data_IF_009783336427
#
_entry.id   IF_009783336427
#
_cell.length_a   1.000
_cell.length_b   1.000
_cell.length_c   1.000
_cell.angle_alpha   90.00
_cell.angle_beta   90.00
_cell.angle_gamma   90.00
#
_symmetry.space_group_name_H-M   'P 1'
#
loop_
_entity.id
_entity.type
_entity.pdbx_description
1 polymer ?
#
# COMPACT_ATOMS: atom_id res chain seq x y z
N UNK A 1 -19.93 -1.02 -52.74
CA UNK A 1 -18.66 -1.53 -52.62
C UNK A 1 -17.84 -2.16 -51.52
N UNK A 2 -17.95 -3.38 -51.90
CA UNK A 2 -17.26 -4.57 -50.95
C UNK A 2 -16.39 -4.01 -49.75
N UNK A 3 -16.88 -4.28 -48.77
CA UNK A 3 -15.93 -3.74 -47.27
C UNK A 3 -14.77 -4.13 -47.59
N UNK A 4 -13.47 -3.18 -47.88
CA UNK A 4 -12.23 -3.31 -47.65
C UNK A 4 -11.85 -4.00 -45.66
N UNK A 5 -11.32 -5.06 -45.93
CA UNK A 5 -10.83 -5.24 -43.86
C UNK A 5 -9.35 -5.69 -44.49
N UNK A 6 -9.11 -5.36 -43.69
CA UNK A 6 -6.97 -5.52 -43.41
C UNK A 6 -6.31 -6.51 -42.61
N UNK A 7 -7.91 -6.89 -41.70
CA UNK A 7 -6.94 -8.18 -41.12
C UNK A 7 -7.38 -9.59 -41.24
N UNK A 8 -6.70 -10.44 -41.34
CA UNK A 8 -7.04 -11.92 -41.26
C UNK A 8 -6.06 -12.94 -40.14
N UNK A 9 -6.62 -14.12 -40.26
CA UNK A 9 -5.68 -15.11 -39.70
C UNK A 9 -5.07 -15.84 -40.13
N UNK A 10 -3.63 -15.68 -40.21
CA UNK A 10 -2.44 -16.99 -40.53
C UNK A 10 -2.05 -17.61 -39.48
N UNK A 11 -2.25 -18.83 -39.49
CA UNK A 11 -1.54 -19.97 -38.58
C UNK A 11 -2.16 -19.54 -37.41
N UNK A 12 -3.68 -18.92 -37.24
CA UNK A 12 -4.33 -18.99 -35.84
C UNK A 12 -3.65 -17.68 -35.38
N UNK A 13 -3.06 -16.91 -35.78
CA UNK A 13 -2.68 -15.41 -35.44
C UNK A 13 -3.14 -14.05 -36.59
N UNK A 14 -3.53 -13.30 -35.48
CA UNK A 14 -3.82 -12.37 -37.00
C UNK A 14 -2.54 -11.16 -36.99
N UNK A 15 -2.95 -11.15 -38.42
CA UNK A 15 -1.91 -10.75 -39.66
C UNK A 15 -2.73 -9.26 -40.41
N UNK A 16 -2.33 -8.20 -40.23
CA UNK A 16 -2.56 -7.11 -40.77
C UNK A 16 -1.75 -7.21 -42.61
N UNK A 17 -2.50 -6.90 -43.54
CA UNK A 17 -2.02 -6.99 -44.96
C UNK A 17 -0.60 -6.04 -45.41
N UNK A 18 -0.55 -4.98 -44.16
CA UNK A 18 1.19 -4.36 -44.69
C UNK A 18 2.39 -5.07 -43.52
N UNK A 19 1.94 -6.38 -43.34
CA UNK A 19 2.69 -7.74 -42.32
C UNK A 19 3.27 -8.26 -43.29
N UNK A 20 2.76 -8.59 -44.14
CA UNK A 20 3.05 -9.41 -45.31
C UNK A 20 4.00 -9.53 -46.33
N UNK A 21 4.59 -9.69 -47.03
CA UNK A 21 5.57 -9.41 -47.63
C UNK A 21 4.65 -9.73 -49.58
N UNK A 22 4.74 -8.91 -50.15
CA UNK A 22 3.59 -9.10 -51.40
C UNK A 22 4.27 -10.02 -52.34
N UNK A 23 5.83 -10.17 -52.45
CA UNK A 23 6.65 -10.78 -53.01
C UNK A 23 5.80 -12.39 -53.25
N UNK A 24 5.68 -12.79 -52.18
CA UNK A 24 5.10 -14.09 -51.65
C UNK A 24 4.10 -14.22 -51.12
N UNK A 25 3.01 -13.42 -50.83
CA UNK A 25 1.41 -13.29 -50.10
C UNK A 25 0.91 -12.86 -51.15
N UNK A 26 0.99 -12.57 -52.20
CA UNK A 26 -0.22 -11.62 -53.36
C UNK A 26 -1.25 -12.98 -53.29
N UNK A 27 -2.53 -12.49 -53.38
CA UNK A 27 -3.21 -13.52 -53.67
C UNK A 27 -3.80 -14.65 -52.54
N UNK A 28 -4.20 -15.51 -53.19
CA UNK A 28 -4.44 -17.18 -51.93
C UNK A 28 -3.01 -17.12 -51.51
N UNK A 29 -2.53 -16.93 -51.48
CA UNK A 29 -0.65 -17.29 -51.31
C UNK A 29 -0.93 -16.95 -49.99
N UNK A 30 -1.53 -15.85 -49.60
CA UNK A 30 -1.37 -15.16 -48.10
C UNK A 30 -1.73 -16.30 -47.16
N UNK A 31 -2.13 -17.22 -47.25
CA UNK A 31 -2.99 -17.86 -46.92
C UNK A 31 -3.62 -18.00 -45.45
N UNK A 32 -4.50 -16.56 -45.60
CA UNK A 32 -5.09 -15.98 -44.32
C UNK A 32 -6.59 -17.00 -44.64
N UNK A 33 -7.28 -16.43 -43.45
CA UNK A 33 -8.69 -16.75 -43.24
C UNK A 33 -9.29 -15.81 -42.74
N UNK A 34 -10.99 -15.19 -42.83
CA UNK A 34 -11.55 -14.45 -42.31
C UNK A 34 -11.60 -14.84 -40.59
N UNK A 35 -11.14 -13.62 -40.17
CA UNK A 35 -11.81 -13.40 -38.27
C UNK A 35 -13.13 -14.14 -38.15
N UNK A 36 -14.21 -13.59 -38.87
CA UNK A 36 -15.49 -13.55 -38.82
C UNK A 36 -16.37 -15.11 -39.17
N UNK A 37 -16.22 -15.44 -39.87
CA UNK A 37 -16.24 -16.59 -40.64
C UNK A 37 -15.50 -17.76 -41.35
N UNK A 38 -14.09 -17.56 -41.06
CA UNK A 38 -13.07 -18.62 -40.81
C UNK A 38 -12.80 -19.14 -42.37
N UNK A 39 -13.53 -18.12 -43.64
CA UNK A 39 -13.44 -18.82 -45.19
C UNK A 39 -12.25 -18.04 -45.54
N UNK A 40 -11.29 -18.48 -46.57
CA UNK A 40 -9.68 -18.56 -47.18
C UNK A 40 -10.04 -16.94 -48.05
N UNK A 41 -9.23 -15.93 -47.36
CA UNK A 41 -8.75 -14.69 -48.35
C UNK A 41 -7.90 -14.85 -49.20
N UNK A 42 -8.21 -13.95 -50.27
CA UNK A 42 -7.00 -12.78 -51.14
C UNK A 42 -6.67 -11.79 -50.78
N UNK A 43 -5.08 -11.67 -50.78
CA UNK A 43 -4.69 -10.69 -50.36
C UNK A 43 -4.14 -9.58 -51.86
N UNK A 44 -5.11 -8.26 -51.95
CA UNK A 44 -4.75 -7.80 -52.74
C UNK A 44 -4.15 -6.24 -52.52
N UNK A 45 -2.66 -6.54 -53.09
CA UNK A 45 -1.37 -5.36 -52.51
C UNK A 45 -1.17 -4.76 -53.91
N UNK A 46 -1.48 -4.09 -54.64
CA UNK A 46 -0.96 -2.93 -55.45
C UNK A 46 -0.44 -1.73 -55.58
N UNK A 47 0.35 -1.23 -56.36
CA UNK A 47 0.70 0.38 -56.73
C UNK A 47 -0.70 0.98 -56.16
N UNK A 48 -1.83 0.38 -57.13
CA UNK A 48 -3.07 2.07 -57.34
C UNK A 48 -3.71 1.51 -56.16
N UNK A 49 -4.06 0.76 -55.65
CA UNK A 49 -5.29 0.90 -54.53
C UNK A 49 -4.99 0.72 -53.21
N UNK A 50 -5.45 0.78 -51.93
CA UNK A 50 -5.06 0.54 -50.82
C UNK A 50 -5.07 -1.09 -50.95
N UNK A 51 -4.47 -1.34 -50.04
CA UNK A 51 -4.14 -2.90 -49.59
C UNK A 51 -5.47 -3.53 -48.81
N UNK A 52 -6.01 -4.34 -49.45
CA UNK A 52 -6.83 -5.05 -48.72
C UNK A 52 -7.55 -6.56 -48.86
N UNK A 53 -7.70 -7.31 -47.84
CA UNK A 53 -8.05 -8.86 -48.30
C UNK A 53 -9.41 -8.82 -48.50
N UNK A 54 -9.75 -9.57 -49.78
CA UNK A 54 -11.49 -9.97 -50.03
C UNK A 54 -11.33 -11.07 -49.69
N UNK A 55 -12.77 -11.79 -49.56
CA UNK A 55 -13.00 -13.13 -49.72
C UNK A 55 -12.73 -14.22 -50.74
N UNK A 56 -11.97 -15.16 -50.73
CA UNK A 56 -11.71 -15.53 -51.95
C UNK A 56 -12.97 -16.27 -53.11
N UNK A 57 -13.91 -16.83 -51.99
CA UNK A 57 -15.56 -17.07 -52.32
C UNK A 57 -16.58 -15.80 -52.37
N UNK A 58 -16.99 -15.72 -52.67
CA UNK A 58 -18.30 -14.22 -52.28
C UNK A 58 -18.92 -15.15 -50.94
N UNK A 59 -18.99 -14.51 -49.98
CA UNK A 59 -19.74 -14.42 -48.80
C UNK A 59 -20.99 -13.85 -48.28
N UNK A 60 -22.20 -13.71 -49.28
CA UNK A 60 -22.63 -12.28 -48.95
C UNK A 60 -23.34 -12.22 -47.67
N UNK A 61 -23.04 -13.07 -46.82
CA UNK A 61 -23.21 -12.84 -45.25
C UNK A 61 -22.33 -12.77 -44.23
N UNK A 62 -20.76 -11.98 -44.62
CA UNK A 62 -19.81 -12.21 -44.20
C UNK A 62 -19.54 -10.58 -44.39
N UNK A 63 -19.72 -9.55 -43.51
CA UNK A 63 -19.59 -8.29 -44.08
C UNK A 63 -19.10 -7.55 -42.74
N UNK A 64 -17.25 -8.03 -42.13
CA UNK A 64 -17.03 -7.80 -41.05
C UNK A 64 -16.16 -6.31 -41.04
N UNK A 65 -17.19 -5.80 -40.05
CA UNK A 65 -16.62 -3.77 -40.00
C UNK A 65 -15.69 -4.03 -39.99
N UNK A 66 -14.53 -2.63 -40.14
CA UNK A 66 -13.34 -2.45 -40.29
C UNK A 66 -12.98 -2.09 -38.29
N UNK A 67 -13.65 -1.12 -38.02
CA UNK A 67 -14.15 -0.96 -36.35
C UNK A 67 -14.34 -2.16 -35.17
N UNK A 68 -15.13 -2.98 -35.87
CA UNK A 68 -14.84 -4.58 -35.30
C UNK A 68 -13.88 -5.18 -35.39
N UNK A 69 -12.89 -5.69 -36.77
CA UNK A 69 -11.98 -6.05 -36.81
C UNK A 69 -10.87 -5.32 -35.90
N UNK A 70 -10.73 -4.11 -35.74
CA UNK A 70 -9.88 -3.24 -35.21
C UNK A 70 -9.67 -3.98 -33.87
N UNK A 71 -10.99 -3.47 -33.03
CA UNK A 71 -11.52 -3.91 -31.33
C UNK A 71 -10.85 -5.31 -31.43
N UNK A 72 -11.87 -6.17 -32.44
CA UNK A 72 -10.90 -7.75 -32.16
C UNK A 72 -9.62 -8.00 -32.44
N UNK A 73 -8.60 -7.40 -32.77
CA UNK A 73 -7.55 -7.57 -33.29
C UNK A 73 -6.34 -6.76 -31.66
N UNK A 74 -6.83 -5.94 -31.48
CA UNK A 74 -6.41 -5.05 -30.38
C UNK A 74 -6.58 -6.21 -28.74
N UNK A 75 -7.92 -6.15 -28.34
CA UNK A 75 -8.34 -7.11 -27.74
C UNK A 75 -7.60 -7.97 -27.43
N UNK A 76 -7.42 -9.09 -28.14
CA UNK A 76 -6.83 -10.59 -28.45
C UNK A 76 -5.16 -10.20 -28.41
N UNK A 77 -5.22 -9.18 -29.09
CA UNK A 77 -3.02 -8.99 -29.21
C UNK A 77 -3.13 -8.89 -27.55
N UNK A 78 -3.68 -7.78 -27.03
CA UNK A 78 -3.70 -7.83 -25.50
C UNK A 78 -3.76 -8.79 -24.65
N UNK A 79 -4.74 -9.65 -24.99
CA UNK A 79 -5.14 -10.83 -23.81
C UNK A 79 -3.77 -12.09 -24.23
N UNK A 80 -3.23 -12.26 -25.26
CA UNK A 80 -1.77 -12.60 -25.77
C UNK A 80 -0.54 -12.16 -24.41
N UNK A 81 -0.64 -10.86 -24.27
CA UNK A 81 0.54 -10.29 -23.17
C UNK A 81 0.42 -11.06 -21.99
N UNK A 82 1.47 -11.40 -21.98
CA UNK A 82 2.33 -11.64 -20.22
C UNK A 82 2.48 -10.30 -19.28
N UNK A 83 2.84 -9.60 -20.03
CA UNK A 83 3.09 -7.99 -19.48
C UNK A 83 2.57 -6.57 -20.07
N UNK A 84 2.10 -5.60 -19.30
CA UNK A 84 1.67 -4.36 -19.76
C UNK A 84 2.21 -3.23 -18.66
N UNK A 85 2.59 -2.26 -19.20
CA UNK A 85 2.52 -0.90 -18.78
C UNK A 85 1.36 -0.25 -18.39
N UNK A 86 1.23 0.38 -17.29
CA UNK A 86 0.12 1.08 -17.22
C UNK A 86 0.77 1.68 -16.40
N UNK A 87 -0.27 3.35 -16.84
CA UNK A 87 0.19 4.54 -16.42
C UNK A 87 -0.49 4.61 -15.05
N UNK A 88 0.15 5.40 -13.97
CA UNK A 88 -0.18 5.76 -12.90
C UNK A 88 -0.40 7.47 -12.90
N UNK A 89 -0.26 8.42 -12.08
CA UNK A 89 -0.27 9.43 -12.15
C UNK A 89 -0.97 10.46 -10.93
N UNK A 90 -1.13 11.74 -11.02
CA UNK A 90 -1.84 12.53 -10.07
C UNK A 90 -3.20 12.80 -9.82
N UNK A 91 -3.43 11.91 -8.83
CA UNK A 91 -4.68 11.38 -8.86
C UNK A 91 -5.22 12.51 -7.72
N UNK A 92 -6.42 12.63 -7.77
CA UNK A 92 -7.47 13.75 -6.70
C UNK A 92 -7.76 12.96 -5.64
N UNK A 93 -7.69 12.99 -4.60
CA UNK A 93 -8.29 12.46 -3.30
C UNK A 93 -9.28 13.28 -2.55
N UNK A 94 -10.30 13.05 -2.39
CA UNK A 94 -11.24 13.84 -1.20
C UNK A 94 -11.84 13.19 -0.18
N UNK A 95 -11.64 13.92 1.10
CA UNK A 95 -12.02 13.11 2.00
C UNK A 95 -13.41 14.02 3.31
N UNK A 96 -14.01 13.75 3.09
CA UNK A 96 -15.20 14.43 3.92
C UNK A 96 -15.02 14.15 5.69
N UNK A 97 -14.43 14.74 6.78
CA UNK A 97 -14.52 14.42 8.09
C UNK A 97 -14.72 15.23 8.75
N UNK A 98 -16.03 14.81 9.64
CA UNK A 98 -16.63 15.76 10.55
C UNK A 98 -17.13 17.35 10.34
N UNK A 99 -17.53 17.17 8.85
CA UNK A 99 -18.31 17.86 8.12
C UNK A 99 -16.89 18.95 7.77
N UNK A 100 -15.52 18.74 7.79
CA UNK A 100 -14.37 19.56 6.95
C UNK A 100 -14.06 18.40 5.76
N UNK A 101 -14.15 19.09 4.88
CA UNK A 101 -13.94 18.44 3.47
C UNK A 101 -12.67 18.79 3.09
N UNK A 102 -11.63 18.25 2.88
CA UNK A 102 -10.46 18.43 1.87
C UNK A 102 -9.84 17.89 1.08
N UNK A 103 -9.10 18.18 0.10
CA UNK A 103 -8.88 17.54 -1.45
C UNK A 103 -7.18 17.76 -1.16
N UNK A 104 -6.91 16.69 -1.80
CA UNK A 104 -5.17 16.47 -2.15
C UNK A 104 -5.12 15.94 -3.40
N UNK A 105 -3.85 16.37 -3.91
CA UNK A 105 -3.44 15.26 -5.30
C UNK A 105 -2.26 14.08 -4.56
N UNK A 106 -2.41 13.13 -5.09
CA UNK A 106 -1.56 12.49 -5.18
C UNK A 106 -0.77 11.81 -5.94
N UNK A 107 0.26 11.17 -6.08
CA UNK A 107 1.29 11.05 -6.91
C UNK A 107 1.26 9.74 -7.09
N UNK A 108 0.43 8.48 -8.13
CA UNK A 108 0.94 7.03 -8.09
C UNK A 108 1.59 6.72 -9.06
N UNK A 109 2.49 6.00 -8.96
CA UNK A 109 3.59 5.93 -9.47
C UNK A 109 2.92 4.79 -10.97
N UNK A 110 3.27 5.19 -12.40
CA UNK A 110 3.61 3.74 -13.67
C UNK A 110 4.11 2.67 -12.92
N UNK A 111 3.19 1.50 -13.62
CA UNK A 111 3.66 -0.02 -13.36
C UNK A 111 3.63 -0.81 -14.39
N UNK A 112 4.88 -1.76 -14.57
CA UNK A 112 4.50 -3.02 -15.17
C UNK A 112 3.74 -3.81 -14.14
N UNK A 113 2.89 -4.21 -15.09
CA UNK A 113 1.88 -5.44 -14.80
C UNK A 113 2.16 -7.12 -15.16
N UNK A 114 2.43 -7.88 -14.46
CA UNK A 114 2.92 -9.10 -15.34
C UNK A 114 1.69 -10.23 -15.16
N UNK A 115 1.24 -10.79 -15.75
CA UNK A 115 0.20 -11.48 -15.83
C UNK A 115 0.76 -12.84 -15.89
N UNK A 116 -0.12 -14.14 -15.55
CA UNK A 116 0.09 -15.63 -15.94
C UNK A 116 -1.11 -15.70 -16.78
N UNK A 117 -2.12 -15.44 -17.13
CA UNK A 117 -3.08 -15.16 -18.15
C UNK A 117 -4.15 -14.21 -18.33
N UNK A 118 -4.44 -14.01 -19.75
CA UNK A 118 -5.13 -12.84 -20.01
C UNK A 118 -6.37 -13.63 -20.86
N UNK A 119 -7.71 -13.53 -20.08
CA UNK A 119 -8.73 -14.27 -21.39
C UNK A 119 -9.72 -13.16 -22.38
N UNK A 120 -9.69 -13.70 -23.52
CA UNK A 120 -10.72 -12.40 -24.21
C UNK A 120 -12.40 -13.01 -23.94
N UNK A 121 -12.72 -11.98 -23.62
CA UNK A 121 -14.42 -12.33 -24.14
C UNK A 121 -15.06 -12.95 -23.25
N UNK A 122 -14.24 -13.18 -21.89
CA UNK A 122 -14.35 -13.82 -20.79
C UNK A 122 -15.62 -13.39 -19.64
N UNK A 123 -16.86 -14.34 -19.56
CA UNK A 123 -18.07 -13.83 -18.67
C UNK A 123 -17.46 -13.84 -17.36
N UNK A 124 -17.76 -13.12 -16.51
CA UNK A 124 -17.74 -12.84 -15.01
C UNK A 124 -18.90 -12.00 -14.56
N UNK A 125 -19.71 -12.95 -14.07
CA UNK A 125 -21.00 -12.61 -13.60
C UNK A 125 -22.18 -12.26 -14.55
N UNK A 126 -22.63 -11.13 -14.98
CA UNK A 126 -23.54 -10.88 -15.86
C UNK A 126 -22.72 -9.63 -16.74
N UNK A 127 -21.65 -9.81 -16.87
CA UNK A 127 -20.46 -8.74 -17.65
C UNK A 127 -19.60 -9.26 -18.12
N UNK A 128 -19.14 -9.01 -19.26
CA UNK A 128 -17.83 -9.40 -20.34
C UNK A 128 -17.34 -8.39 -20.43
N UNK A 129 -16.17 -8.46 -19.59
CA UNK A 129 -15.22 -7.42 -19.94
C UNK A 129 -14.49 -8.00 -21.74
N UNK A 130 -13.58 -7.15 -21.99
CA UNK A 130 -13.16 -7.18 -23.30
C UNK A 130 -12.08 -8.43 -23.14
N UNK A 131 -11.05 -7.95 -22.26
CA UNK A 131 -10.08 -9.09 -21.92
C UNK A 131 -9.79 -9.09 -20.18
N UNK A 132 -9.99 -9.86 -19.31
CA UNK A 132 -9.55 -10.59 -18.43
C UNK A 132 -8.16 -10.80 -17.89
N UNK A 133 -7.41 -10.22 -16.93
CA UNK A 133 -6.15 -10.73 -16.85
C UNK A 133 -5.75 -11.27 -14.93
N UNK A 134 -5.04 -12.26 -15.34
CA UNK A 134 -4.95 -12.83 -13.95
C UNK A 134 -3.67 -12.24 -13.57
N UNK A 135 -3.39 -11.77 -12.13
CA UNK A 135 -2.42 -10.98 -11.45
C UNK A 135 -1.28 -12.14 -10.29
N UNK A 136 -0.41 -12.50 -10.92
CA UNK A 136 -0.33 -13.81 -9.53
C UNK A 136 -0.19 -13.00 -8.20
N UNK A 137 -0.93 -13.62 -6.93
CA UNK A 137 -1.02 -13.08 -6.07
C UNK A 137 -1.73 -11.86 -5.59
N UNK A 138 -2.44 -11.46 -6.20
CA UNK A 138 -3.05 -10.15 -6.60
C UNK A 138 -4.52 -10.75 -7.20
N UNK A 139 -5.93 -9.95 -7.43
CA UNK A 139 -6.74 -10.05 -7.97
C UNK A 139 -6.78 -9.43 -9.18
N UNK A 140 -7.85 -10.19 -10.27
CA UNK A 140 -8.66 -9.83 -11.51
C UNK A 140 -8.18 -8.50 -12.19
N UNK A 141 -7.42 -7.88 -13.37
CA UNK A 141 -7.52 -6.72 -13.45
C UNK A 141 -8.37 -7.13 -14.69
N UNK A 142 -9.48 -6.46 -15.10
CA UNK A 142 -10.20 -5.98 -16.19
C UNK A 142 -9.62 -5.07 -17.05
N UNK A 143 -10.06 -5.45 -18.38
CA UNK A 143 -9.45 -4.37 -19.89
C UNK A 143 -10.78 -4.38 -20.41
N UNK A 144 -10.96 -3.10 -21.02
CA UNK A 144 -11.90 -2.64 -21.98
C UNK A 144 -11.14 -1.67 -23.20
N UNK A 145 -11.53 -2.17 -24.65
CA UNK A 145 -11.07 -1.75 -26.11
C UNK A 145 -12.16 -0.99 -26.08
N UNK A 146 -11.94 0.31 -26.22
CA UNK A 146 -13.25 1.34 -26.45
C UNK A 146 -12.96 1.94 -28.31
N UNK A 147 -14.09 1.79 -28.51
CA UNK A 147 -13.96 2.09 -30.32
C UNK A 147 -14.85 3.58 -30.41
N UNK A 148 -15.91 3.84 -29.42
CA UNK A 148 -16.01 4.73 -30.03
C UNK A 148 -17.13 5.92 -28.82
N UNK A 149 -18.17 4.96 -28.59
CA UNK A 149 -18.76 4.78 -27.07
C UNK A 149 -18.40 4.60 -25.90
N UNK A 150 -17.70 5.71 -25.24
CA UNK A 150 -17.21 5.26 -23.71
C UNK A 150 -17.82 4.31 -23.02
N UNK A 151 -17.45 3.37 -22.23
CA UNK A 151 -17.73 2.23 -21.09
C UNK A 151 -18.72 3.21 -20.57
N UNK A 152 -20.46 2.62 -20.63
CA UNK A 152 -21.43 3.19 -20.51
C UNK A 152 -21.64 3.82 -19.16
N UNK A 153 -21.84 4.42 -18.31
CA UNK A 153 -22.11 4.81 -16.76
C UNK A 153 -22.47 3.31 -16.01
N UNK A 154 -23.62 2.65 -16.48
CA UNK A 154 -23.45 1.03 -15.82
C UNK A 154 -23.34 0.31 -15.98
N UNK A 155 -22.36 0.09 -17.12
CA UNK A 155 -20.84 -1.10 -17.63
C UNK A 155 -19.90 -0.74 -16.49
N UNK A 156 -19.31 0.83 -16.33
CA UNK A 156 -18.65 1.47 -15.69
C UNK A 156 -18.72 1.07 -13.92
N UNK A 157 -19.72 1.08 -13.70
CA UNK A 157 -20.07 0.86 -12.41
C UNK A 157 -20.53 -0.57 -12.17
N UNK A 158 -20.78 -1.59 -12.86
CA UNK A 158 -20.19 -2.92 -12.49
C UNK A 158 -19.08 -3.51 -13.04
N UNK A 159 -18.06 -2.83 -14.00
CA UNK A 159 -16.68 -2.86 -13.77
C UNK A 159 -16.18 -2.50 -12.65
N UNK A 160 -16.61 -1.39 -11.72
CA UNK A 160 -16.56 -1.24 -10.53
C UNK A 160 -16.37 -2.30 -9.65
N UNK A 161 -17.85 -2.97 -9.40
CA UNK A 161 -18.56 -3.70 -8.22
C UNK A 161 -17.41 -4.88 -7.86
N UNK A 162 -16.94 -5.28 -9.49
CA UNK A 162 -16.56 -6.47 -9.73
C UNK A 162 -14.78 -6.76 -9.82
N UNK A 163 -14.65 -5.92 -10.15
CA UNK A 163 -13.30 -5.51 -10.17
C UNK A 163 -12.36 -4.65 -9.23
N UNK A 164 -11.56 -4.95 -8.72
CA UNK A 164 -10.47 -3.89 -7.80
C UNK A 164 -9.99 -2.90 -9.02
N UNK A 165 -9.34 -3.29 -9.99
CA UNK A 165 -9.12 -2.97 -11.19
C UNK A 165 -9.52 -3.11 -12.54
N UNK A 166 -9.57 -1.76 -13.13
CA UNK A 166 -10.75 -1.93 -14.40
C UNK A 166 -9.87 -0.83 -15.18
N UNK A 167 -9.62 -1.08 -16.52
CA UNK A 167 -9.10 0.02 -17.72
C UNK A 167 -9.07 0.18 -18.62
N UNK A 168 -9.75 0.88 -19.44
CA UNK A 168 -9.47 1.11 -20.56
C UNK A 168 -8.55 1.87 -21.80
N UNK A 169 -8.71 1.11 -22.78
CA UNK A 169 -7.67 1.27 -23.77
C UNK A 169 -8.52 2.09 -24.92
N UNK A 170 -8.27 3.83 -25.08
CA UNK A 170 -9.02 3.61 -26.11
C UNK A 170 -8.48 4.05 -27.86
N UNK A 171 -9.10 3.29 -28.88
CA UNK A 171 -8.62 2.95 -30.34
C UNK A 171 -9.80 3.78 -30.95
N UNK A 172 -10.41 4.77 -30.40
CA UNK A 172 -10.99 5.67 -31.07
C UNK A 172 -11.06 6.44 -32.49
N UNK A 173 -9.64 7.07 -31.90
CA UNK A 173 -8.72 7.95 -33.11
C UNK A 173 -7.82 7.08 -33.61
N UNK A 174 -7.72 5.67 -33.66
CA UNK A 174 -7.43 4.78 -34.54
C UNK A 174 -7.78 4.81 -35.98
N UNK A 175 -6.69 4.63 -37.02
CA UNK A 175 -6.97 4.36 -38.45
C UNK A 175 -8.14 3.51 -38.58
N UNK A 176 -9.52 3.63 -39.09
CA UNK A 176 -10.51 2.97 -39.44
C UNK A 176 -10.13 1.96 -40.28
N UNK A 177 -9.08 1.67 -41.12
CA UNK A 177 -8.20 1.40 -41.80
C UNK A 177 -7.51 0.51 -41.18
N UNK A 178 -6.93 0.07 -40.05
CA UNK A 178 -6.76 -0.49 -38.89
C UNK A 178 -4.74 0.05 -38.78
N UNK A 179 -4.76 -0.94 -38.03
CA UNK A 179 -2.93 -0.42 -37.28
C UNK A 179 -2.36 -1.92 -37.45
N UNK A 180 -0.71 -1.62 -37.50
CA UNK A 180 0.42 -2.92 -37.47
C UNK A 180 0.57 -3.33 -35.98
N UNK A 181 1.08 -4.22 -35.90
CA UNK A 181 1.52 -4.60 -34.08
C UNK A 181 2.28 -3.78 -34.35
N UNK A 182 3.38 -3.06 -34.77
CA UNK A 182 4.23 -2.33 -34.22
C UNK A 182 3.64 -0.53 -34.25
N UNK A 183 2.78 -0.65 -34.81
CA UNK A 183 2.00 0.82 -34.44
C UNK A 183 0.82 0.31 -32.76
N UNK A 184 0.66 -0.53 -32.87
CA UNK A 184 -0.16 -1.22 -31.25
C UNK A 184 0.69 -0.71 -30.48
N UNK A 185 2.11 -1.56 -30.68
CA UNK A 185 2.60 -1.14 -29.61
C UNK A 185 3.80 0.04 -29.34
N UNK A 186 3.32 1.19 -30.71
CA UNK A 186 3.59 2.52 -29.97
C UNK A 186 2.57 3.32 -29.51
N UNK A 187 1.39 2.56 -29.45
CA UNK A 187 -0.05 3.34 -29.30
C UNK A 187 -0.19 2.49 -27.38
N UNK A 188 -0.03 1.53 -27.25
CA UNK A 188 0.38 1.04 -25.62
C UNK A 188 0.87 1.45 -25.16
N UNK A 189 2.28 2.75 -25.43
CA UNK A 189 3.17 3.78 -24.35
C UNK A 189 2.42 5.08 -24.43
N UNK A 190 1.26 5.07 -25.23
CA UNK A 190 0.89 6.24 -25.29
C UNK A 190 -0.46 6.39 -24.12
N UNK A 191 -0.03 7.57 -23.19
CA UNK A 191 -0.48 7.34 -21.62
C UNK A 191 -2.11 7.88 -21.66
N UNK A 192 -2.46 8.72 -22.97
CA UNK A 192 -3.73 9.26 -22.86
C UNK A 192 -4.33 8.47 -23.58
N UNK A 193 -3.93 7.14 -23.77
CA UNK A 193 -5.20 6.57 -24.26
C UNK A 193 -5.35 5.58 -23.40
N UNK A 194 -5.02 5.20 -22.19
CA UNK A 194 -5.30 4.39 -21.11
C UNK A 194 -5.94 5.24 -19.84
N UNK A 195 -7.55 5.05 -19.52
CA UNK A 195 -8.25 5.62 -18.51
C UNK A 195 -8.47 4.69 -17.47
N UNK A 196 -8.27 4.56 -15.98
CA UNK A 196 -8.60 3.75 -15.11
C UNK A 196 -10.75 4.03 -14.59
N UNK A 197 -10.94 2.76 -14.91
CA UNK A 197 -12.65 2.75 -14.41
C UNK A 197 -12.74 2.74 -13.04
N UNK A 198 -11.85 1.45 -12.52
CA UNK A 198 -11.77 1.39 -11.22
C UNK A 198 -10.18 1.36 -10.50
N UNK A 199 -9.43 1.46 -9.72
CA UNK A 199 -7.98 1.79 -9.74
C UNK A 199 -8.17 1.57 -7.90
N UNK A 200 -7.62 0.35 -7.31
CA UNK A 200 -7.38 0.11 -5.80
C UNK A 200 -6.61 0.83 -5.57
N UNK A 201 -4.79 1.46 -5.75
CA UNK A 201 -4.58 2.43 -5.21
C UNK A 201 -4.55 3.72 -4.81
N UNK A 202 -5.77 4.05 -6.14
CA UNK A 202 -6.55 5.30 -5.79
C UNK A 202 -6.89 5.26 -4.69
N UNK A 203 -8.61 3.96 -4.71
CA UNK A 203 -8.99 3.75 -3.20
C UNK A 203 -8.12 4.05 -2.12
N UNK A 204 -7.29 3.42 -1.93
CA UNK A 204 -6.27 3.21 -1.05
C UNK A 204 -5.64 4.35 -0.56
N UNK A 205 -5.01 5.68 -1.23
CA UNK A 205 -4.84 6.86 -1.22
C UNK A 205 -5.75 7.30 -0.41
N UNK A 206 -7.34 7.15 -1.37
CA UNK A 206 -8.12 8.11 -0.64
C UNK A 206 -8.40 7.73 0.78
N UNK A 207 -8.06 5.94 1.57
CA UNK A 207 -8.04 5.65 2.43
C UNK A 207 -7.28 6.61 3.28
N UNK A 208 -5.88 6.35 2.64
CA UNK A 208 -4.80 6.62 3.63
C UNK A 208 -5.04 8.45 3.92
N UNK A 209 -5.60 9.56 3.01
CA UNK A 209 -5.71 10.52 3.24
C UNK A 209 -7.30 10.80 4.27
N UNK A 210 -8.49 10.09 4.61
CA UNK A 210 -9.41 9.96 4.88
C UNK A 210 -8.67 9.69 6.51
N UNK A 211 -8.07 8.90 6.99
CA UNK A 211 -7.26 8.53 7.75
C UNK A 211 -6.72 8.86 8.48
N UNK A 212 -5.56 9.87 7.87
CA UNK A 212 -4.89 10.72 7.93
C UNK A 212 -5.48 12.19 8.61
N UNK A 213 -6.54 12.77 8.11
CA UNK A 213 -7.59 13.32 8.23
C UNK A 213 -8.06 13.44 9.38
N UNK A 214 -9.26 12.36 9.78
CA UNK A 214 -9.33 12.05 10.31
C UNK A 214 -8.63 12.13 12.34
N UNK A 215 -7.10 11.81 11.85
CA UNK A 215 -6.23 12.26 12.86
C UNK A 215 -5.95 13.28 13.47
N UNK A 216 -5.68 14.22 12.11
CA UNK A 216 -5.55 15.65 12.30
C UNK A 216 -6.67 16.21 12.69
N UNK A 217 -7.76 16.29 12.60
CA UNK A 217 -8.95 16.81 12.99
C UNK A 217 -9.05 16.43 14.41
N UNK A 218 -8.76 15.24 14.85
CA UNK A 218 -9.34 14.42 16.26
C UNK A 218 -8.39 15.65 17.00
N UNK A 219 -9.08 15.67 18.46
CA UNK A 219 -9.18 16.06 19.72
C UNK A 219 -8.37 14.97 20.49
N UNK A 220 -7.46 14.24 20.60
CA UNK A 220 -6.87 13.13 21.24
C UNK A 220 -7.02 13.11 22.64
N UNK A 221 -7.67 11.97 23.35
CA UNK A 221 -7.67 12.31 24.73
C UNK A 221 -7.64 10.40 24.85
N UNK A 222 -7.10 10.16 26.59
CA UNK A 222 -6.39 9.08 27.05
C UNK A 222 -8.29 8.53 27.63
N UNK A 223 -8.53 7.05 27.01
CA UNK A 223 -9.60 6.55 27.86
C UNK A 223 -9.34 6.15 29.26
N UNK A 224 -9.94 7.21 30.28
CA UNK A 224 -9.72 6.55 31.41
C UNK A 224 -10.21 5.40 31.52
N UNK A 225 -11.52 4.98 31.30
CA UNK A 225 -12.26 3.89 31.73
C UNK A 225 -11.76 2.54 30.80
N UNK A 226 -10.99 2.55 30.06
CA UNK A 226 -9.45 1.46 29.53
C UNK A 226 -8.55 1.29 30.62
N UNK A 227 -8.80 2.06 31.95
CA UNK A 227 -7.60 1.39 32.80
C UNK A 227 -8.22 0.32 33.93
N UNK A 228 -8.35 -1.10 33.43
CA UNK A 228 -8.69 -1.85 34.52
C UNK A 228 -7.32 -2.97 34.70
N UNK A 229 -6.45 -2.56 35.65
CA UNK A 229 -5.69 -3.47 36.03
C UNK A 229 -4.34 -3.55 34.91
N UNK A 230 -2.86 -4.17 35.13
CA UNK A 230 -1.86 -4.54 34.01
C UNK A 230 -2.53 -5.57 33.58
N UNK A 231 -3.13 -5.46 31.79
CA UNK A 231 -3.67 -6.40 31.73
C UNK A 231 -2.19 -7.25 30.39
N UNK A 232 -1.72 -8.27 30.96
CA UNK A 232 -0.49 -8.50 30.09
C UNK A 232 -0.84 -8.51 28.40
N UNK A 233 -0.29 -8.16 27.74
CA UNK A 233 0.40 -8.48 26.57
C UNK A 233 0.02 -10.28 26.43
N UNK A 234 -0.62 -11.07 25.14
CA UNK A 234 -0.52 -12.36 25.14
C UNK A 234 0.24 -12.74 24.41
N UNK A 235 1.12 -14.06 24.51
CA UNK A 235 2.44 -14.52 25.42
C UNK A 235 3.65 -13.75 25.16
N UNK A 236 4.51 -13.44 26.51
CA UNK A 236 5.36 -12.48 26.39
C UNK A 236 6.14 -13.19 25.28
N UNK A 237 7.16 -12.30 24.98
CA UNK A 237 8.27 -12.60 24.00
C UNK A 237 9.06 -13.31 24.03
N UNK A 238 9.23 -14.97 24.74
CA UNK A 238 9.54 -15.35 25.69
C UNK A 238 11.05 -15.84 24.96
N UNK A 239 11.27 -16.49 23.70
CA UNK A 239 12.44 -16.28 23.22
C UNK A 239 13.31 -14.72 23.28
N UNK A 240 12.67 -13.72 22.84
CA UNK A 240 13.15 -12.49 23.10
C UNK A 240 13.71 -12.13 24.58
N UNK A 241 12.70 -12.57 25.60
CA UNK A 241 13.07 -12.64 27.07
C UNK A 241 14.44 -13.07 27.53
N UNK A 242 14.14 -14.32 26.80
CA UNK A 242 15.37 -15.57 27.21
C UNK A 242 16.86 -14.90 26.26
N UNK A 243 16.86 -14.54 25.46
CA UNK A 243 18.02 -13.62 24.56
C UNK A 243 17.91 -12.66 25.23
N UNK A 244 17.67 -11.60 26.08
CA UNK A 244 18.31 -10.62 26.79
C UNK A 244 18.65 -10.96 27.81
N UNK A 245 18.42 -12.24 28.84
CA UNK A 245 18.32 -12.65 29.86
C UNK A 245 20.09 -13.15 29.69
N UNK A 246 20.00 -13.84 28.97
CA UNK A 246 21.64 -13.80 28.09
C UNK A 246 23.02 -12.87 27.63
N UNK A 247 21.77 -11.81 27.56
CA UNK A 247 22.92 -10.34 27.23
C UNK A 247 22.87 -9.26 29.04
N UNK A 248 22.35 -10.09 29.78
CA UNK A 248 22.21 -9.07 31.34
C UNK A 248 23.91 -8.61 31.75
N UNK A 249 24.80 -9.74 31.30
CA UNK A 249 26.15 -9.41 32.19
C UNK A 249 26.52 -8.47 31.23
N UNK A 250 26.31 -8.96 29.80
CA UNK A 250 26.98 -7.55 28.79
C UNK A 250 26.48 -6.48 29.13
N UNK A 251 24.84 -6.50 29.26
CA UNK A 251 24.41 -4.85 29.39
C UNK A 251 24.52 -3.98 30.72
N UNK A 252 25.36 -4.98 31.78
CA UNK A 252 25.61 -4.14 33.41
C UNK A 252 27.11 -3.52 32.79
N UNK A 253 28.21 -4.21 32.32
CA UNK A 253 29.15 -3.72 31.50
C UNK A 253 28.77 -2.51 30.85
N UNK A 254 27.92 -2.47 29.54
CA UNK A 254 27.66 -1.52 28.86
C UNK A 254 26.42 -0.47 29.41
N UNK A 255 26.07 -0.80 30.53
CA UNK A 255 25.58 0.57 31.15
C UNK A 255 26.23 1.27 31.78
N UNK A 256 27.14 1.02 32.51
CA UNK A 256 28.28 1.45 33.08
C UNK A 256 29.33 2.30 31.63
N UNK A 257 29.56 2.13 30.41
CA UNK A 257 29.85 2.55 29.52
C UNK A 257 29.43 3.74 29.23
N UNK A 258 28.08 3.76 29.20
CA UNK A 258 27.03 4.75 28.86
C UNK A 258 26.82 6.11 29.60
N UNK A 259 27.40 5.53 30.92
CA UNK A 259 27.26 6.18 32.06
C UNK A 259 28.36 7.48 32.40
N UNK A 260 29.55 6.69 32.09
CA UNK A 260 31.05 6.99 32.23
C UNK A 260 31.11 8.07 31.04
N UNK A 261 30.73 7.77 29.91
CA UNK A 261 31.20 8.13 28.54
C UNK A 261 30.49 9.59 27.97
N UNK A 262 29.87 9.88 28.83
CA UNK A 262 28.58 10.99 28.28
C UNK A 262 27.78 11.93 29.36
N UNK A 263 27.91 13.41 29.40
CA UNK A 263 27.49 14.69 29.94
C UNK A 263 26.46 14.45 30.25
N UNK A 264 25.31 14.24 28.96
CA UNK A 264 23.81 14.55 28.66
C UNK A 264 23.14 13.83 28.42
N UNK A 265 21.81 14.06 28.48
CA UNK A 265 20.17 12.81 28.79
C UNK A 265 20.31 12.64 26.96
N UNK A 266 20.69 13.66 26.38
CA UNK A 266 20.49 13.14 24.79
C UNK A 266 21.59 12.16 24.17
N UNK A 267 23.06 12.45 24.77
CA UNK A 267 23.73 11.49 24.47
C UNK A 267 23.52 10.17 24.50
N UNK A 268 22.87 9.95 25.67
CA UNK A 268 22.49 8.75 26.51
C UNK A 268 21.28 8.33 25.59
N UNK A 269 20.74 8.68 25.03
CA UNK A 269 19.31 8.30 24.59
C UNK A 269 20.09 7.73 23.14
N UNK A 270 20.99 8.34 22.33
CA UNK A 270 21.32 8.28 21.08
C UNK A 270 22.29 7.03 21.25
N UNK A 271 23.21 7.43 22.53
CA UNK A 271 23.94 5.70 22.67
C UNK A 271 23.29 4.53 22.96
N UNK A 272 21.56 4.77 23.56
CA UNK A 272 20.87 3.72 23.60
C UNK A 272 19.80 2.88 22.03
N UNK A 273 19.95 4.23 21.68
CA UNK A 273 19.50 4.18 20.30
C UNK A 273 20.10 3.31 19.26
N UNK A 274 21.39 3.21 19.49
CA UNK A 274 22.20 2.89 18.63
C UNK A 274 22.52 1.22 18.96
N UNK A 275 21.82 0.94 19.67
CA UNK A 275 21.76 -0.86 20.06
C UNK A 275 20.42 -1.53 19.54
N UNK A 276 20.82 -2.69 19.25
CA UNK A 276 19.95 -3.37 18.35
C UNK A 276 18.67 -3.43 19.40
N UNK A 277 17.45 -3.80 19.34
CA UNK A 277 16.27 -4.10 20.20
C UNK A 277 16.51 -4.77 21.46
N UNK A 278 16.75 -5.88 21.36
CA UNK A 278 17.03 -6.67 22.33
C UNK A 278 17.66 -6.41 23.11
N UNK A 279 19.17 -5.70 22.95
CA UNK A 279 20.20 -5.58 23.64
C UNK A 279 19.78 -4.17 24.65
N UNK A 280 19.20 -3.21 24.06
CA UNK A 280 18.63 -1.93 24.83
C UNK A 280 17.48 -2.16 25.71
N UNK A 281 16.54 -3.11 25.48
CA UNK A 281 16.20 -3.82 26.86
C UNK A 281 16.85 -5.02 27.89
N UNK A 282 17.50 -5.59 27.72
CA UNK A 282 18.81 -5.59 28.54
C UNK A 282 19.33 -4.53 29.00
N UNK A 283 20.19 -3.67 28.57
CA UNK A 283 20.20 -2.48 29.23
C UNK A 283 19.49 -1.53 30.07
N UNK A 284 18.10 -1.63 30.01
CA UNK A 284 16.77 -1.03 31.07
C UNK A 284 16.69 -2.37 31.91
N UNK A 285 16.96 -3.32 31.77
CA UNK A 285 16.61 -4.64 32.68
C UNK A 285 18.08 -4.52 34.04
N UNK A 286 19.02 -3.81 33.15
CA UNK A 286 20.05 -3.84 33.44
C UNK A 286 20.38 -2.55 34.83
N UNK A 287 19.47 -1.49 34.79
CA UNK A 287 19.57 -0.20 35.00
C UNK A 287 18.66 0.11 35.97
N UNK A 288 17.60 -1.13 35.78
CA UNK A 288 16.34 -1.46 36.72
C UNK A 288 16.30 -2.22 37.85
N UNK A 289 18.12 -3.37 37.62
CA UNK A 289 18.08 -4.69 38.28
C UNK A 289 17.35 -5.48 38.49
N UNK A 290 16.14 -5.49 37.43
CA UNK A 290 15.39 -6.60 36.88
C UNK A 290 15.62 -7.72 36.10
N UNK A 291 15.36 -8.91 36.43
CA UNK A 291 15.66 -10.15 35.34
C UNK A 291 14.54 -10.11 34.21
N UNK A 292 14.46 -10.02 32.86
CA UNK A 292 13.70 -10.26 31.66
C UNK A 292 12.95 -11.49 31.48
N UNK A 293 13.22 -12.27 32.47
CA UNK A 293 12.38 -13.40 32.45
C UNK A 293 11.13 -13.11 34.04
N UNK A 294 11.77 -12.67 34.60
CA UNK A 294 10.38 -12.32 35.82
C UNK A 294 9.90 -11.04 36.02
N UNK A 295 9.84 -10.22 34.65
CA UNK A 295 9.36 -8.86 35.00
C UNK A 295 8.02 -9.43 35.16
N UNK A 296 7.66 -7.44 36.04
CA UNK A 296 6.46 -7.64 36.12
C UNK A 296 5.37 -6.93 35.54
N UNK A 297 4.24 -7.45 35.40
CA UNK A 297 3.44 -7.86 33.91
C UNK A 297 2.73 -6.04 33.31
N UNK A 298 3.21 -5.30 34.41
CA UNK A 298 3.34 -3.51 33.64
C UNK A 298 4.17 -3.00 32.91
N UNK A 299 4.74 -4.04 32.60
CA UNK A 299 5.89 -3.85 31.74
C UNK A 299 5.99 -4.03 30.25
N UNK A 300 4.84 -5.18 30.32
CA UNK A 300 4.21 -5.62 29.25
C UNK A 300 2.56 -5.03 28.87
N UNK A 301 1.80 -4.43 29.24
CA UNK A 301 0.90 -4.02 28.94
C UNK A 301 0.61 -3.85 28.15
N UNK A 302 -1.13 -3.83 27.68
CA UNK A 302 -2.05 -3.57 26.56
C UNK A 302 -1.94 -1.72 26.90
N UNK A 303 -1.78 -0.91 26.12
CA UNK A 303 -2.13 0.49 26.15
C UNK A 303 -3.23 0.41 24.82
N UNK A 304 -3.68 1.51 25.45
CA UNK A 304 -5.00 2.24 24.14
C UNK A 304 -4.45 2.30 22.52
N UNK A 305 -3.33 2.89 22.46
CA UNK A 305 -2.07 2.75 21.35
C UNK A 305 -0.96 2.21 21.48
N UNK A 306 -0.57 1.54 20.02
CA UNK A 306 0.48 0.60 20.93
C UNK A 306 1.62 1.39 19.54
N UNK A 307 2.73 1.52 19.63
CA UNK A 307 3.67 1.20 18.94
C UNK A 307 4.35 0.28 18.17
N UNK A 308 5.04 0.70 17.04
CA UNK A 308 5.59 -0.65 15.99
C UNK A 308 6.01 -1.94 16.71
N UNK A 309 6.41 -2.10 17.88
CA UNK A 309 6.78 -3.40 18.43
C UNK A 309 6.08 -3.73 19.94
N UNK A 310 6.13 -4.73 20.10
CA UNK A 310 5.68 -5.51 21.46
C UNK A 310 6.19 -4.67 22.32
N UNK A 311 5.23 -4.71 23.32
CA UNK A 311 5.03 -3.97 24.86
C UNK A 311 6.59 -3.68 25.05
N UNK A 312 7.18 -5.00 25.64
CA UNK A 312 8.59 -4.97 26.39
C UNK A 312 9.47 -4.42 25.62
N UNK A 313 10.00 -4.62 24.20
CA UNK A 313 10.31 -3.27 23.25
C UNK A 313 10.53 -1.93 23.82
N UNK A 314 9.44 -1.25 24.52
CA UNK A 314 9.81 0.09 24.71
C UNK A 314 9.03 0.90 25.90
N UNK A 315 8.26 -0.12 26.67
CA UNK A 315 7.52 0.06 28.01
C UNK A 315 8.94 -0.48 29.01
N UNK A 316 9.64 -0.73 29.78
CA UNK A 316 10.84 -0.85 30.20
C UNK A 316 11.30 0.23 30.24
N UNK A 317 11.98 0.41 28.75
CA UNK A 317 13.38 1.43 28.32
C UNK A 317 12.56 2.61 28.77
N UNK A 318 11.24 2.78 28.76
CA UNK A 318 10.33 4.61 28.47
C UNK A 318 11.27 4.31 30.64
N UNK A 319 10.38 3.53 31.45
CA UNK A 319 10.05 3.80 32.61
C UNK A 319 11.68 3.53 33.21
N UNK A 320 12.48 3.07 32.15
CA UNK A 320 13.78 3.23 33.38
C UNK A 320 14.09 4.45 32.85
N UNK A 321 14.12 5.34 31.73
CA UNK A 321 14.60 6.93 31.65
C UNK A 321 13.87 7.71 32.65
N UNK A 322 12.51 7.29 32.75
CA UNK A 322 11.50 8.65 33.58
C UNK A 322 10.69 7.87 34.86
N UNK A 323 10.70 6.59 35.12
CA UNK A 323 9.76 6.38 35.99
C UNK A 323 9.95 6.09 37.13
N UNK A 324 11.42 6.97 37.76
CA UNK A 324 12.40 7.06 38.89
C UNK A 324 12.80 8.28 38.82
N UNK A 325 13.25 9.08 40.07
CA UNK A 325 13.34 10.35 40.84
C UNK A 325 12.71 11.63 41.05
N UNK A 326 13.21 12.56 40.74
CA UNK A 326 12.21 13.80 41.82
C UNK A 326 11.23 14.48 40.33
N UNK A 327 11.54 14.70 39.30
CA UNK A 327 11.33 15.11 37.93
C UNK A 327 10.33 15.10 37.59
N UNK A 328 9.39 16.15 37.28
CA UNK A 328 8.24 16.26 36.32
C UNK A 328 8.42 15.99 35.33
N UNK A 329 7.78 15.27 34.17
CA UNK A 329 7.78 15.68 32.38
C UNK A 329 6.59 15.73 32.04
N UNK A 330 6.64 15.86 31.01
CA UNK A 330 5.61 15.85 29.76
C UNK A 330 5.81 14.47 28.94
N UNK A 331 4.56 14.58 28.78
CA UNK A 331 4.44 12.78 27.11
C UNK A 331 5.06 13.64 25.99
N UNK A 332 5.39 14.58 25.83
CA UNK A 332 5.82 15.48 24.59
C UNK A 332 7.48 15.04 24.51
N UNK A 333 7.85 15.61 25.95
CA UNK A 333 9.31 15.57 26.26
C UNK A 333 9.79 13.38 26.36
N UNK A 334 8.79 12.43 26.57
CA UNK A 334 8.96 11.27 26.41
C UNK A 334 9.06 10.77 24.95
N UNK A 335 8.23 11.29 24.49
CA UNK A 335 8.00 11.08 22.56
C UNK A 335 9.20 11.37 21.57
N UNK A 336 9.89 12.93 22.38
CA UNK A 336 11.31 13.41 21.64
C UNK A 336 12.11 12.08 21.91
N UNK A 337 12.25 11.84 23.35
CA UNK A 337 13.20 10.98 23.88
C UNK A 337 12.99 9.42 23.15
N UNK A 338 12.18 9.14 22.87
CA UNK A 338 11.72 8.10 22.25
C UNK A 338 12.38 8.16 20.60
N UNK A 339 12.27 9.14 20.39
CA UNK A 339 12.14 8.88 19.09
C UNK A 339 14.15 8.90 18.59
N UNK A 340 14.66 9.07 19.84
CA UNK A 340 16.00 9.36 19.55
C UNK A 340 16.92 8.04 20.22
N UNK A 341 16.04 7.34 21.08
CA UNK A 341 16.23 6.26 22.58
C UNK A 341 15.71 4.88 21.94
N UNK A 342 14.38 4.95 20.77
CA UNK A 342 13.65 3.93 20.23
C UNK A 342 13.16 4.15 19.03
N UNK A 343 13.90 4.45 18.11
CA UNK A 343 13.86 4.61 16.63
C UNK A 343 12.66 3.57 16.14
N UNK A 344 13.17 2.24 16.07
CA UNK A 344 12.51 1.31 15.77
C UNK A 344 10.81 1.15 16.14
N UNK A 345 10.51 1.86 17.06
CA UNK A 345 9.53 1.88 18.15
C UNK A 345 8.72 2.47 17.77
N UNK A 346 8.80 3.78 17.32
CA UNK A 346 8.24 5.09 17.24
C UNK A 346 7.26 4.46 15.59
N UNK A 347 6.30 5.80 15.62
CA UNK A 347 5.35 5.87 14.52
C UNK A 347 6.08 7.20 13.48
N UNK A 348 7.00 6.89 12.48
CA UNK A 348 7.56 7.57 11.60
C UNK A 348 6.86 9.52 10.78
N UNK A 349 6.26 9.87 11.54
CA UNK A 349 5.50 10.40 10.48
C UNK A 349 5.12 12.10 11.49
N UNK A 350 6.17 13.25 12.03
CA UNK A 350 6.10 13.81 12.72
C UNK A 350 5.07 15.44 12.26
N UNK A 351 4.53 15.05 11.07
CA UNK A 351 3.45 16.18 10.24
C UNK A 351 2.16 15.75 10.93
N UNK A 352 2.11 14.48 11.12
CA UNK A 352 0.44 13.96 11.25
C UNK A 352 0.13 14.13 12.61
N UNK A 353 -0.15 15.02 13.12
CA UNK A 353 -0.66 15.77 14.41
C UNK A 353 -2.27 15.92 14.64
N UNK A 354 -2.46 15.66 15.95
CA UNK A 354 -3.79 15.70 16.07
C UNK A 354 -4.08 17.24 16.74
N UNK A 355 -5.62 17.89 16.47
CA UNK A 355 -5.34 19.08 16.75
C UNK A 355 -4.95 19.66 18.53
N UNK A 356 -4.94 18.80 19.22
CA UNK A 356 -3.94 18.73 20.75
C UNK A 356 -2.54 18.59 20.49
N UNK A 357 -2.16 18.69 19.09
CA UNK A 357 -0.87 18.23 19.27
C UNK A 357 -0.01 16.80 19.57
N UNK A 358 -0.54 16.02 19.39
CA UNK A 358 -0.23 14.61 18.93
C UNK A 358 -0.08 14.03 18.24
N UNK A 359 1.16 13.18 18.02
CA UNK A 359 1.33 12.25 16.82
C UNK A 359 0.88 11.04 17.52
N UNK A 360 1.09 9.98 16.38
CA UNK A 360 0.86 8.44 17.82
C UNK A 360 1.48 8.09 18.41
N UNK A 361 2.82 8.37 18.42
CA UNK A 361 4.03 7.62 19.63
C UNK A 361 3.85 8.59 20.58
N UNK A 362 3.23 9.78 20.94
CA UNK A 362 2.94 10.87 21.83
C UNK A 362 1.81 10.33 22.62
N UNK A 363 0.67 9.65 21.67
CA UNK A 363 -0.70 9.24 22.04
C UNK A 363 0.00 7.78 22.88
N UNK A 364 0.30 7.32 22.27
CA UNK A 364 0.92 5.97 22.66
C UNK A 364 1.81 5.61 24.42
N UNK A 365 2.59 6.71 24.07
CA UNK A 365 3.28 6.84 25.38
C UNK A 365 3.06 7.99 26.45
N UNK A 366 1.71 8.95 26.25
CA UNK A 366 1.09 9.14 27.15
C UNK A 366 -0.21 7.97 27.69
N UNK A 367 -0.84 7.55 27.06
CA UNK A 367 -1.46 5.91 27.61
C UNK A 367 -1.17 5.16 28.19
N UNK A 368 0.21 4.80 27.91
CA UNK A 368 0.86 3.95 28.57
C UNK A 368 1.50 4.62 30.34
N UNK A 369 2.12 5.68 30.44
CA UNK A 369 2.16 6.92 31.69
C UNK A 369 0.71 7.13 32.70
N UNK A 370 -0.11 7.22 31.75
CA UNK A 370 -1.77 7.20 32.48
C UNK A 370 -1.97 6.00 33.02
N UNK A 371 -1.44 4.63 32.31
CA UNK A 371 -1.60 3.62 33.03
C UNK A 371 -0.85 3.02 34.41
N UNK A 372 0.69 3.80 33.74
CA UNK A 372 1.75 3.76 35.24
C UNK A 372 0.86 4.90 36.76
N UNK A 373 0.14 5.89 35.96
CA UNK A 373 -0.69 6.85 37.06
C UNK A 373 -1.68 5.74 37.70
N UNK A 374 -2.59 4.76 37.04
CA UNK A 374 -3.67 4.19 37.49
C UNK A 374 -2.67 2.86 38.88
N UNK A 375 -1.44 2.54 37.94
CA UNK A 375 -0.90 1.20 39.09
C UNK A 375 -0.16 2.12 40.45
N UNK A 376 0.08 3.31 40.48
CA UNK A 376 0.54 4.40 41.76
C UNK A 376 1.71 4.18 41.70
N UNK A 377 2.35 3.71 40.24
CA UNK A 377 3.69 3.72 39.72
C UNK A 377 4.46 5.57 39.76
N UNK A 378 3.28 6.53 38.85
CA UNK A 378 3.48 7.42 38.90
C UNK A 378 2.42 8.41 39.01
N UNK A 379 2.13 9.55 39.57
CA UNK A 379 1.39 10.65 39.90
C UNK A 379 1.27 11.61 38.64
N UNK A 380 0.03 12.23 38.54
CA UNK A 380 -0.12 13.43 37.35
C UNK A 380 -1.11 14.67 38.27
N UNK A 381 -1.23 15.92 37.08
CA UNK A 381 -1.64 17.22 37.73
C UNK A 381 -3.17 16.77 37.18
N UNK A 382 -3.93 15.91 37.29
CA UNK A 382 -5.35 15.70 37.49
C UNK A 382 -5.78 16.09 35.92
N UNK A 383 -6.96 17.10 36.53
CA UNK A 383 -7.71 18.06 35.21
C UNK A 383 -6.95 18.60 34.52
N UNK A 384 -5.80 18.72 34.51
CA UNK A 384 -5.03 19.42 32.98
C UNK A 384 -5.75 19.04 32.04
N UNK A 385 -6.01 19.10 30.47
CA UNK A 385 -5.88 18.67 29.52
C UNK A 385 -4.66 17.50 29.41
N UNK A 386 -4.66 16.57 27.89
CA UNK A 386 -4.27 15.85 27.95
C UNK A 386 -3.05 16.51 27.64
N UNK A 387 -3.01 17.57 26.67
CA UNK A 387 -1.49 18.31 26.07
C UNK A 387 -0.55 19.15 26.85
N UNK A 388 -1.44 19.25 28.13
CA UNK A 388 -0.90 19.76 29.40
C UNK A 388 -0.71 19.06 30.74
N UNK A 389 -1.13 17.29 30.29
CA UNK A 389 -0.38 16.72 31.52
C UNK A 389 1.27 16.45 31.82
N UNK A 390 1.54 16.84 33.03
CA UNK A 390 2.59 16.53 33.74
C UNK A 390 2.49 15.27 34.69
N UNK A 391 3.15 14.07 34.45
CA UNK A 391 3.80 12.79 35.29
C UNK A 391 4.61 12.81 35.93
N UNK A 392 4.80 12.79 37.38
CA UNK A 392 5.82 12.30 38.50
C UNK A 392 5.97 11.11 39.02
N UNK A 393 7.51 10.60 39.03
CA UNK A 393 7.49 9.46 39.73
C UNK A 393 7.33 9.41 41.10
N UNK A 394 6.64 8.39 41.95
CA UNK A 394 6.64 8.17 42.55
C UNK A 394 7.64 7.73 43.37
N UNK A 395 8.63 6.93 42.84
CA UNK A 395 10.05 6.18 43.49
C UNK A 395 11.36 7.46 43.52
N UNK A 396 11.56 7.72 44.06
CA UNK A 396 12.55 9.50 43.78
C UNK A 396 14.18 7.84 43.93
N UNK A 397 14.40 6.98 44.20
CA UNK A 397 15.21 6.06 44.13
C UNK A 397 14.92 4.57 43.30
N UNK A 398 15.79 3.67 43.00
CA UNK A 398 15.29 2.50 42.72
C UNK A 398 15.44 1.63 44.01
N UNK A 399 15.67 1.48 44.81
CA UNK A 399 15.66 0.99 45.87
C UNK A 399 14.72 0.60 46.59
N UNK A 400 13.72 1.89 46.85
CA UNK A 400 12.47 2.29 47.31
C UNK A 400 11.36 1.62 46.03
N UNK A 401 11.71 1.65 44.59
CA UNK A 401 10.92 0.80 43.66
C UNK A 401 10.92 -0.69 43.77
N UNK A 402 12.17 -1.21 43.89
CA UNK A 402 12.52 -2.57 44.17
C UNK A 402 11.64 -3.13 45.87
N UNK A 403 11.81 -1.97 46.47
CA UNK A 403 11.56 -2.92 48.03
C UNK A 403 9.29 -3.29 47.61
N UNK A 404 8.89 -1.64 46.98
CA UNK A 404 7.89 -1.84 46.47
C UNK A 404 7.38 -3.45 45.46
N UNK A 405 8.26 -3.55 44.74
CA UNK A 405 7.96 -4.68 43.82
C UNK A 405 7.77 -6.17 44.88
N UNK A 406 8.39 -5.99 45.86
CA UNK A 406 8.82 -7.26 46.94
C UNK A 406 7.37 -7.35 47.74
N UNK A 407 6.65 -6.41 48.00
CA UNK A 407 5.21 -6.07 48.69
C UNK A 407 3.80 -6.40 47.63
#
# INVERSE_FOLDING_TARGET
MPAQFVYGRRNGQWTHIRDLDPAIHRGRLCGCVCHGCGRALQAHMGESKAWHFQHDVDDGNCNPQPMTLLHAFVRDRLAERRQLWLPGGAVEVVADVWGTRRTEFVEIQDRVYEFSEGKSEHPVGDLQPDVVFTIPGRWDLALEVRKTHAVDAAKGERLRSLFKDAIEFDVSDLPAAGITESELDQALKERHRWKWVSWMEHRQAETRFRNRLSWELKEWRVDIGFFTRAMPYKPVAAAKLRQAQKRLVWAKGELARIKLAWSSKRERAEALGALELTDRFAVACAAMELQPEDLPVFFAQRVQLGMQHHPYAWQLPVFAAFGLGDKAFGSDVVAAWAEIALPDCVWSKPDERTRNGFNQTRAALHGYLAQLVAQGLLLWNGRAKAEDQVFQPVFARRSDFLAFLSE
#
